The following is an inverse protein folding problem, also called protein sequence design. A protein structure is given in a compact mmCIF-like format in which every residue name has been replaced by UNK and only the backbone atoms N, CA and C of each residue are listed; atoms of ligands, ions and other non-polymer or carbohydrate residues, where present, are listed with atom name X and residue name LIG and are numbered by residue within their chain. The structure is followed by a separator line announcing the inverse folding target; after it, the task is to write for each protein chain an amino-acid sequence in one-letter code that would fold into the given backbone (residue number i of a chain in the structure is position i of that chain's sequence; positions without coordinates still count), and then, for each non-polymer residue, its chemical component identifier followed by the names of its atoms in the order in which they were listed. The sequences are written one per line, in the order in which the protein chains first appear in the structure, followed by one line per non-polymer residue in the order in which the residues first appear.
data_IF_788888928910
#
_entry.id   IF_788888928910
#
_cell.length_a   1.000
_cell.length_b   1.000
_cell.length_c   1.000
_cell.angle_alpha   90.00
_cell.angle_beta   90.00
_cell.angle_gamma   90.00
#
_symmetry.space_group_name_H-M   'P 1'
#
loop_
_entity.id
_entity.type
_entity.pdbx_description
1 polymer ?
#
# COMPACT_ATOMS: atom_id res chain seq x y z
N UNK A 1 11.62 -37.38 25.11
CA UNK A 1 9.83 -37.36 24.23
C UNK A 1 9.42 -36.97 23.09
N UNK A 2 9.13 -38.20 22.65
CA UNK A 2 8.55 -37.69 21.03
C UNK A 2 7.54 -38.38 20.89
N UNK A 3 6.23 -38.55 21.79
CA UNK A 3 5.16 -39.07 21.86
C UNK A 3 3.73 -38.19 21.70
N UNK A 4 3.16 -38.77 21.04
CA UNK A 4 2.13 -37.69 20.50
C UNK A 4 1.81 -36.60 19.20
N UNK A 5 2.66 -36.61 18.20
CA UNK A 5 3.00 -35.56 17.32
C UNK A 5 2.78 -36.53 15.89
N UNK A 6 1.49 -36.76 15.02
CA UNK A 6 1.37 -37.45 14.34
C UNK A 6 1.36 -36.88 12.81
N UNK A 7 1.64 -35.13 12.72
CA UNK A 7 1.88 -34.53 12.00
C UNK A 7 3.49 -33.70 12.06
N UNK A 8 3.81 -33.83 10.24
CA UNK A 8 5.06 -33.41 10.15
C UNK A 8 4.86 -31.47 9.91
N UNK A 9 4.16 -31.35 10.73
CA UNK A 9 3.90 -29.46 11.06
C UNK A 9 4.48 -29.22 12.12
N UNK A 10 5.37 -27.52 12.00
CA UNK A 10 6.04 -27.28 12.94
C UNK A 10 5.04 -26.60 13.84
N UNK A 11 5.20 -26.68 14.94
CA UNK A 11 4.00 -25.91 16.35
C UNK A 11 4.84 -24.77 16.56
N UNK A 12 4.78 -23.59 16.25
CA UNK A 12 5.65 -22.36 16.51
C UNK A 12 5.23 -21.83 17.75
N UNK A 13 6.51 -21.45 19.16
CA UNK A 13 6.01 -21.27 20.27
C UNK A 13 5.86 -20.25 19.82
N UNK A 14 5.26 -19.72 21.17
CA UNK A 14 4.33 -17.99 21.23
C UNK A 14 5.39 -16.71 21.54
N UNK A 15 5.24 -15.64 20.75
CA UNK A 15 5.95 -14.94 20.69
C UNK A 15 5.49 -13.85 20.29
N UNK A 16 5.69 -12.88 21.71
CA UNK A 16 4.96 -11.22 21.27
C UNK A 16 5.25 -10.39 20.56
N UNK A 17 6.12 -11.03 19.35
CA UNK A 17 6.07 -10.02 18.08
C UNK A 17 4.93 -9.64 17.70
N UNK A 18 4.06 -10.13 17.37
CA UNK A 18 3.00 -9.63 16.67
C UNK A 18 1.96 -8.70 17.34
N UNK A 19 1.82 -9.13 18.59
CA UNK A 19 1.38 -7.48 19.25
C UNK A 19 1.95 -6.46 19.62
N UNK A 20 3.89 -6.25 19.45
CA UNK A 20 4.66 -5.30 19.37
C UNK A 20 4.44 -4.64 18.33
N UNK A 21 4.48 -5.59 17.07
CA UNK A 21 4.61 -5.30 15.45
C UNK A 21 3.43 -4.28 15.15
N UNK A 22 2.18 -4.93 15.36
CA UNK A 22 0.35 -4.01 15.64
C UNK A 22 0.53 -2.53 15.98
N UNK A 23 1.41 -2.38 17.49
CA UNK A 23 1.09 -1.56 18.53
C UNK A 23 1.86 -0.25 17.56
N UNK A 24 3.24 -0.63 17.16
CA UNK A 24 4.11 -0.38 16.05
C UNK A 24 3.53 0.61 14.87
N UNK A 25 3.12 -0.38 14.37
CA UNK A 25 2.29 -0.06 12.94
C UNK A 25 1.15 1.20 13.01
N UNK A 26 0.26 0.85 14.42
CA UNK A 26 -1.07 1.89 14.35
C UNK A 26 -0.08 2.84 15.15
N UNK A 27 1.18 3.25 16.27
CA UNK A 27 1.53 4.37 16.36
C UNK A 27 2.29 4.92 15.48
N UNK A 28 2.61 4.43 14.17
CA UNK A 28 3.44 4.75 13.29
C UNK A 28 2.41 5.72 12.09
N UNK A 29 1.38 5.19 12.10
CA UNK A 29 -0.40 5.86 11.54
C UNK A 29 -0.35 7.01 12.13
N UNK A 30 -0.47 7.11 13.61
CA UNK A 30 -0.75 8.18 14.16
C UNK A 30 0.33 9.19 13.71
N UNK A 31 1.28 9.10 14.02
CA UNK A 31 2.56 9.76 13.36
C UNK A 31 2.91 10.52 12.61
N UNK A 32 2.04 9.82 11.29
CA UNK A 32 2.22 10.15 9.96
C UNK A 32 1.12 11.36 9.48
N UNK A 33 -0.09 10.98 10.39
CA UNK A 33 -1.05 11.88 10.56
C UNK A 33 -0.58 13.37 11.51
N UNK A 34 -0.03 13.11 12.49
CA UNK A 34 0.59 14.50 12.65
C UNK A 34 1.66 15.63 12.05
N UNK A 35 2.33 14.55 11.50
CA UNK A 35 3.31 15.24 10.00
C UNK A 35 2.49 15.49 8.72
N UNK A 36 0.98 15.18 8.29
CA UNK A 36 0.55 16.18 7.09
C UNK A 36 -0.26 16.97 7.96
N UNK A 37 -0.48 17.06 9.33
CA UNK A 37 -0.71 18.60 10.25
C UNK A 37 0.74 19.44 10.56
N UNK A 38 0.33 20.88 10.39
CA UNK A 38 0.79 21.78 11.00
C UNK A 38 1.61 22.02 12.31
N UNK A 39 2.33 20.29 13.10
CA UNK A 39 2.68 20.38 14.27
C UNK A 39 3.76 20.58 14.30
N UNK A 40 3.94 21.28 15.53
CA UNK A 40 5.53 21.36 15.54
C UNK A 40 5.73 20.41 16.40
N UNK A 41 7.30 19.54 15.83
CA UNK A 41 7.78 18.20 15.95
C UNK A 41 6.78 17.21 15.26
N UNK A 42 6.20 17.24 14.31
CA UNK A 42 5.64 15.73 13.12
C UNK A 42 6.22 15.38 12.56
N UNK A 43 7.99 15.78 12.22
CA UNK A 43 9.06 15.23 11.54
C UNK A 43 9.70 14.04 12.57
N UNK A 44 10.01 14.43 13.71
CA UNK A 44 10.86 14.08 14.96
C UNK A 44 10.03 12.96 14.75
N UNK A 45 8.56 13.13 15.15
CA UNK A 45 7.49 11.89 16.00
C UNK A 45 7.64 10.75 14.80
N UNK A 46 7.45 11.25 13.33
CA UNK A 46 7.55 10.20 12.45
C UNK A 46 8.82 9.22 12.37
N UNK A 47 9.98 10.48 12.02
CA UNK A 47 11.34 9.40 12.07
C UNK A 47 11.27 8.72 13.37
N UNK A 48 11.11 8.64 14.57
CA UNK A 48 11.05 7.65 15.94
C UNK A 48 10.36 7.22 15.19
N UNK A 49 9.01 7.09 14.84
CA UNK A 49 7.81 5.95 14.51
C UNK A 49 8.26 4.35 13.33
N UNK A 50 9.03 5.64 12.33
CA UNK A 50 9.83 4.46 11.45
C UNK A 50 10.97 3.17 12.10
N UNK A 51 11.57 4.20 12.76
CA UNK A 51 12.88 3.40 13.45
C UNK A 51 12.59 1.85 14.09
N UNK A 52 10.94 2.30 15.01
CA UNK A 52 10.50 1.91 16.24
C UNK A 52 10.18 0.46 15.34
N UNK A 53 9.86 0.71 14.21
CA UNK A 53 9.07 -0.33 13.37
C UNK A 53 9.69 -0.76 12.39
N UNK A 54 11.12 -0.40 11.87
CA UNK A 54 11.77 -1.08 11.60
C UNK A 54 12.86 -2.05 12.44
N UNK A 55 13.29 -1.61 13.56
CA UNK A 55 13.70 -2.09 15.09
C UNK A 55 13.08 -3.54 15.35
N UNK A 56 11.19 -3.31 14.83
CA UNK A 56 10.85 -4.59 15.00
C UNK A 56 10.48 -5.98 14.03
N UNK A 57 11.08 -5.39 12.62
CA UNK A 57 11.21 -5.81 11.63
C UNK A 57 12.37 -6.64 11.69
N UNK A 58 13.50 -6.10 11.84
CA UNK A 58 14.99 -6.98 12.12
C UNK A 58 14.64 -7.88 12.99
N UNK A 59 14.04 -7.55 14.00
CA UNK A 59 14.43 -8.70 15.18
C UNK A 59 13.36 -9.57 15.29
N UNK A 60 12.46 -9.53 14.69
CA UNK A 60 11.26 -10.38 13.86
C UNK A 60 11.70 -11.36 12.67
N UNK A 61 12.74 -10.85 11.96
CA UNK A 61 13.29 -11.68 10.58
C UNK A 61 14.68 -12.20 11.75
N UNK A 62 15.47 -11.70 12.56
CA UNK A 62 16.60 -12.36 13.21
C UNK A 62 15.86 -13.74 13.98
N UNK A 63 14.49 -13.34 14.36
CA UNK A 63 14.01 -14.33 15.17
C UNK A 63 13.95 -15.45 13.91
N UNK A 64 13.05 -15.43 12.98
CA UNK A 64 12.49 -16.37 11.93
C UNK A 64 13.64 -16.91 11.38
N UNK A 65 15.63 -16.51 11.32
CA UNK A 65 16.37 -17.25 10.83
C UNK A 65 17.21 -17.78 11.85
N UNK A 66 16.89 -17.65 12.89
CA UNK A 66 17.61 -18.60 14.33
C UNK A 66 16.71 -19.83 14.31
N UNK A 67 14.92 -19.82 14.38
CA UNK A 67 14.52 -20.97 14.76
C UNK A 67 14.90 -21.84 13.04
N UNK A 68 14.56 -21.09 12.01
CA UNK A 68 15.13 -21.79 11.00
C UNK A 68 16.54 -22.74 11.07
N UNK A 69 17.45 -22.15 11.19
CA UNK A 69 18.97 -22.73 11.43
C UNK A 69 19.27 -23.48 12.38
N UNK A 70 18.73 -23.67 14.18
CA UNK A 70 19.39 -24.07 15.21
C UNK A 70 18.19 -25.22 15.42
N UNK A 71 17.05 -25.30 14.37
CA UNK A 71 15.75 -25.95 15.41
C UNK A 71 15.77 -27.52 13.97
N UNK A 72 16.10 -27.24 13.34
CA UNK A 72 16.23 -28.36 12.00
C UNK A 72 15.04 -28.50 11.58
N UNK A 73 13.80 -28.19 11.93
CA UNK A 73 12.16 -28.60 11.81
C UNK A 73 11.98 -28.25 10.56
N UNK A 74 12.67 -27.59 9.28
CA UNK A 74 12.60 -27.66 8.41
C UNK A 74 12.05 -29.05 7.01
N UNK A 75 10.83 -29.40 7.54
CA UNK A 75 10.46 -30.68 7.15
C UNK A 75 10.18 -30.11 5.35
N UNK A 76 10.73 -30.84 4.05
CA UNK A 76 10.14 -30.53 3.02
C UNK A 76 8.69 -29.68 2.41
N UNK A 77 7.34 -29.72 3.94
CA UNK A 77 6.34 -29.75 3.50
C UNK A 77 6.44 -28.15 3.97
N UNK A 78 7.13 -27.79 5.12
CA UNK A 78 7.52 -26.31 5.64
C UNK A 78 8.33 -25.34 4.81
N UNK A 79 9.46 -25.72 3.72
CA UNK A 79 9.84 -25.41 2.93
C UNK A 79 9.18 -25.03 2.04
N UNK A 80 8.17 -25.70 1.20
CA UNK A 80 7.10 -25.75 0.11
C UNK A 80 6.16 -24.29 0.76
N UNK A 81 5.62 -24.28 2.11
CA UNK A 81 4.90 -23.61 2.42
C UNK A 81 5.29 -21.89 2.67
N UNK A 82 6.91 -21.53 2.64
CA UNK A 82 7.14 -20.85 2.81
C UNK A 82 7.56 -20.01 1.15
N UNK A 83 8.06 -21.39 -0.05
CA UNK A 83 7.92 -20.51 -1.82
C UNK A 83 6.63 -20.72 -1.97
N UNK A 84 5.50 -20.97 -1.59
CA UNK A 84 3.87 -19.97 -1.91
C UNK A 84 3.73 -19.13 -1.11
N UNK A 85 3.99 -18.96 0.21
CA UNK A 85 3.91 -17.64 0.51
C UNK A 85 4.56 -16.48 0.23
N UNK A 86 6.31 -16.35 -0.47
CA UNK A 86 6.93 -15.43 -1.32
C UNK A 86 6.17 -15.56 -2.80
N UNK A 87 5.20 -16.49 -3.26
CA UNK A 87 4.66 -16.33 -4.90
C UNK A 87 3.14 -15.66 -4.57
N UNK A 88 2.78 -15.59 -3.46
CA UNK A 88 1.60 -15.04 -3.01
C UNK A 88 1.91 -13.36 -2.99
N UNK A 89 2.82 -12.97 -2.08
CA UNK A 89 3.18 -11.79 -2.09
C UNK A 89 3.65 -11.27 -3.02
N UNK A 90 4.39 -11.87 -4.35
CA UNK A 90 5.12 -10.93 -5.40
C UNK A 90 4.02 -10.65 -6.48
N UNK A 91 2.54 -12.18 -6.18
CA UNK A 91 0.93 -11.55 -6.92
C UNK A 91 0.13 -10.36 -6.29
N UNK A 92 0.75 -10.54 -5.05
CA UNK A 92 -0.31 -9.44 -4.30
C UNK A 92 0.33 -7.99 -4.64
N UNK A 93 1.84 -7.39 -5.23
CA UNK A 93 2.62 -6.45 -5.17
C UNK A 93 2.65 -6.51 -6.89
N UNK A 94 2.49 -7.36 -7.73
CA UNK A 94 1.95 -6.80 -9.27
C UNK A 94 0.03 -6.12 -9.16
N UNK A 95 -0.57 -6.64 -8.58
CA UNK A 95 -1.87 -6.39 -8.44
C UNK A 95 -2.17 -5.12 -7.78
N UNK A 96 -1.63 -4.48 -7.24
CA UNK A 96 -0.90 -3.41 -6.61
C UNK A 96 -0.58 -2.40 -7.17
N UNK A 97 0.45 -2.65 -8.07
CA UNK A 97 0.76 -2.03 -9.33
C UNK A 97 0.19 -1.68 -10.48
N UNK A 98 -0.91 -2.81 -10.87
CA UNK A 98 -1.88 -3.11 -11.59
C UNK A 98 -3.29 -1.87 -11.67
N UNK A 99 -3.25 -2.03 -10.40
CA UNK A 99 -4.36 -0.66 -10.24
C UNK A 99 -3.89 0.77 -10.35
N UNK A 100 -2.59 1.11 -10.14
CA UNK A 100 -2.04 2.11 -11.03
C UNK A 100 -2.12 2.45 -12.35
N UNK A 101 -1.65 1.48 -12.84
CA UNK A 101 -1.86 1.81 -14.31
C UNK A 101 -3.41 1.12 -14.80
N UNK A 102 -4.23 0.57 -14.23
CA UNK A 102 -5.66 0.75 -14.40
C UNK A 102 -6.50 1.87 -14.67
N UNK A 103 -6.17 2.79 -13.35
CA UNK A 103 -6.87 4.46 -13.06
C UNK A 103 -5.92 5.37 -13.95
N UNK A 104 -4.67 5.11 -14.86
CA UNK A 104 -3.78 5.50 -15.71
C UNK A 104 -4.48 5.24 -16.99
N UNK A 105 -4.74 4.65 -17.45
CA UNK A 105 -5.13 4.18 -18.78
C UNK A 105 -6.71 4.30 -18.46
N UNK A 106 -7.30 4.36 -17.91
CA UNK A 106 -8.74 4.51 -17.49
C UNK A 106 -9.11 6.04 -17.67
N UNK A 107 -8.35 7.22 -17.25
CA UNK A 107 -7.64 8.66 -17.66
C UNK A 107 -7.90 9.10 -19.17
N UNK A 108 -6.89 8.36 -19.69
CA UNK A 108 -6.21 8.38 -21.59
C UNK A 108 -7.63 8.10 -21.56
N UNK A 109 -8.56 7.10 -21.51
CA UNK A 109 -9.55 6.20 -22.49
C UNK A 109 -10.51 7.77 -22.45
N UNK A 110 -10.93 7.93 -21.14
CA UNK A 110 -11.96 8.85 -20.76
C UNK A 110 -11.74 10.55 -21.45
N UNK A 111 -10.46 10.56 -21.58
CA UNK A 111 -10.37 12.00 -21.97
C UNK A 111 -10.21 11.95 -23.58
N UNK A 112 -9.98 11.11 -23.99
CA UNK A 112 -9.91 10.75 -25.37
C UNK A 112 -11.48 10.46 -26.02
N UNK A 113 -12.20 9.93 -25.29
CA UNK A 113 -13.61 9.05 -25.86
C UNK A 113 -14.88 10.28 -25.51
N UNK A 114 -14.02 11.23 -24.19
CA UNK A 114 -14.89 12.10 -23.73
C UNK A 114 -15.22 13.25 -24.72
N UNK A 115 -13.83 13.74 -25.16
CA UNK A 115 -14.15 15.28 -25.72
C UNK A 115 -14.44 15.28 -27.13
N UNK A 116 -13.98 14.01 -27.97
CA UNK A 116 -15.11 14.02 -28.97
C UNK A 116 -16.37 14.27 -29.35
N UNK A 117 -16.94 13.62 -28.25
CA UNK A 117 -18.85 13.91 -28.34
C UNK A 117 -18.76 15.65 -28.19
N UNK A 118 -18.20 16.54 -27.37
CA UNK A 118 -18.32 17.88 -27.65
C UNK A 118 -17.96 18.88 -28.57
N UNK A 119 -16.63 18.65 -29.42
CA UNK A 119 -16.35 18.96 -30.20
C UNK A 119 -17.95 19.37 -31.32
N UNK A 120 -19.11 18.60 -31.13
CA UNK A 120 -20.36 19.06 -31.90
C UNK A 120 -20.81 19.93 -31.15
N UNK A 121 -20.36 20.23 -30.38
CA UNK A 121 -21.04 21.86 -29.60
C UNK A 121 -20.02 22.92 -30.64
N UNK A 122 -18.97 22.83 -30.62
CA UNK A 122 -18.37 24.10 -30.90
C UNK A 122 -17.84 23.56 -32.48
N UNK A 123 -19.11 24.15 -33.03
CA UNK A 123 -19.29 24.52 -34.13
C UNK A 123 -19.08 25.87 -34.49
N UNK A 124 -18.20 26.74 -35.20
CA UNK A 124 -17.81 28.04 -34.86
C UNK A 124 -18.94 28.66 -35.26
N UNK A 125 -19.85 29.75 -34.42
CA UNK A 125 -20.89 30.02 -34.73
C UNK A 125 -20.28 31.44 -35.74
N UNK A 126 -20.87 30.96 -36.76
CA UNK A 126 -20.71 31.78 -38.28
C UNK A 126 -21.55 33.01 -37.88
N UNK A 127 -20.39 34.46 -38.06
CA UNK A 127 -20.72 35.56 -38.04
C UNK A 127 -22.47 35.91 -38.41
N UNK A 128 -22.85 36.20 -37.29
CA UNK A 128 -24.29 36.97 -37.16
C UNK A 128 -23.79 38.35 -36.73
N UNK A 129 -23.22 39.31 -37.37
CA UNK A 129 -23.09 41.04 -37.17
C UNK A 129 -24.81 41.08 -36.58
N UNK A 130 -24.60 41.80 -35.20
CA UNK A 130 -25.59 42.73 -34.66
C UNK A 130 -24.94 43.72 -33.61
N UNK A 131 -24.31 44.52 -34.53
CA UNK A 131 -23.94 45.95 -34.40
C UNK A 131 -25.05 46.74 -33.28
N UNK A 132 -24.36 47.03 -32.42
CA UNK A 132 -24.20 48.71 -31.93
C UNK A 132 -26.06 48.74 -31.10
N UNK A 133 -26.18 48.76 -30.28
CA UNK A 133 -26.87 49.83 -29.34
C UNK A 133 -26.92 49.99 -27.92
N UNK A 134 -25.65 50.66 -27.12
CA UNK A 134 -26.18 51.97 -26.91
C UNK A 134 -26.64 51.78 -24.88
N UNK A 135 -25.34 52.30 -24.47
CA UNK A 135 -25.32 52.63 -23.15
C UNK A 135 -27.10 53.56 -22.92
N UNK A 136 -26.73 54.48 -21.55
CA UNK A 136 -26.80 53.17 -19.86
C UNK A 136 -27.79 54.09 -19.26
N UNK A 137 -28.92 53.41 -18.63
CA UNK A 137 -29.34 53.82 -17.27
C UNK A 137 -30.23 52.50 -17.32
N UNK A 138 -30.08 52.12 -15.80
CA UNK A 138 -30.67 51.57 -14.10
C UNK A 138 -29.37 50.67 -13.57
#
# INVERSE_FOLDING_TARGET
MIESQRHSYHLVDPSPCPILGSLRASATTVKSVMYMHPIQGGATLLSLGLIFLLHKMFVWWRNDLCESTLKGHHTKVVQLGLRYGLILFIVSEVTFLFCFFWGGFFSFFFCTYGYSRDRRCLAPKRNLGFRSLGNPFS
#
